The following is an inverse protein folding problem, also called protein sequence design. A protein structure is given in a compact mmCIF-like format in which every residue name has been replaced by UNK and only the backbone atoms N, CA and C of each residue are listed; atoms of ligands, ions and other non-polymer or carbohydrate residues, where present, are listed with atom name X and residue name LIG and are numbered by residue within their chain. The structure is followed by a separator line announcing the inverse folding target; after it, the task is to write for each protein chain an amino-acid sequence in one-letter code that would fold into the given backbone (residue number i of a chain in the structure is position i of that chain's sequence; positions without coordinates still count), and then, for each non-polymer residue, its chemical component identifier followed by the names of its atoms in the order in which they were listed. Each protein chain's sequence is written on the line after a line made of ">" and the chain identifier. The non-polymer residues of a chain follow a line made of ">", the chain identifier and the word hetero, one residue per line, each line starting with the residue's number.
data_IF_862273558573
#
_entry.id   IF_862273558573
#
_cell.length_a   1.000
_cell.length_b   1.000
_cell.length_c   1.000
_cell.angle_alpha   90.00
_cell.angle_beta   90.00
_cell.angle_gamma   90.00
#
_symmetry.space_group_name_H-M   'P 1'
#
loop_
_entity.id
_entity.type
_entity.pdbx_description
1 polymer ?
#
# COMPACT_ATOMS: atom_id res chain seq x y z
N UNK A 1 -15.52 -25.71 9.50
CA UNK A 1 -14.40 -25.77 10.91
C UNK A 1 -13.93 -27.43 10.20
N UNK A 2 -15.18 -28.05 10.74
CA UNK A 2 -15.33 -30.18 10.45
C UNK A 2 -14.33 -30.39 9.35
N UNK A 3 -14.65 -29.69 8.21
CA UNK A 3 -14.36 -30.18 6.74
C UNK A 3 -12.46 -29.67 6.67
N UNK A 4 -12.25 -28.88 7.41
CA UNK A 4 -10.92 -28.32 7.14
C UNK A 4 -10.02 -29.92 8.22
N UNK A 5 -10.58 -29.62 9.33
CA UNK A 5 -9.82 -30.42 10.08
C UNK A 5 -9.59 -32.06 9.31
N UNK A 6 -10.72 -32.43 8.84
CA UNK A 6 -10.52 -33.52 8.08
C UNK A 6 -9.43 -33.92 7.14
N UNK A 7 -9.89 -32.83 6.30
CA UNK A 7 -8.85 -32.90 5.26
C UNK A 7 -7.13 -32.88 5.82
N UNK A 8 -7.01 -32.08 6.67
CA UNK A 8 -5.86 -32.38 7.37
C UNK A 8 -5.60 -33.60 8.18
N UNK A 9 -6.32 -34.32 8.24
CA UNK A 9 -6.30 -35.48 9.25
C UNK A 9 -5.97 -36.52 8.27
N UNK A 10 -6.75 -35.88 6.67
CA UNK A 10 -6.31 -37.04 5.67
C UNK A 10 -5.15 -36.56 4.95
N UNK A 11 -4.44 -35.20 4.84
CA UNK A 11 -3.23 -34.98 4.23
C UNK A 11 -2.17 -36.06 5.38
N UNK A 12 -2.21 -35.79 6.80
CA UNK A 12 -1.61 -36.44 7.45
C UNK A 12 -1.53 -37.98 7.40
N UNK A 13 -2.81 -38.58 7.07
CA UNK A 13 -2.84 -40.09 7.26
C UNK A 13 -2.21 -40.64 5.58
N UNK A 14 -1.91 -39.84 4.74
CA UNK A 14 -1.91 -40.17 3.25
C UNK A 14 -0.21 -40.47 2.81
N UNK A 15 0.01 -38.95 3.71
CA UNK A 15 1.83 -38.51 3.30
C UNK A 15 1.73 -37.96 1.73
N UNK A 16 0.91 -37.72 1.28
CA UNK A 16 0.72 -36.92 -0.22
C UNK A 16 0.74 -35.77 -0.03
N UNK A 17 1.25 -35.08 -1.09
CA UNK A 17 0.98 -33.47 -1.55
C UNK A 17 -0.57 -32.82 -1.92
N UNK A 18 -1.06 -32.27 -1.50
CA UNK A 18 -2.53 -31.34 -1.44
C UNK A 18 -1.66 -30.10 -2.18
N UNK A 19 -2.19 -29.90 -3.46
CA UNK A 19 -2.40 -28.56 -3.41
C UNK A 19 -4.11 -27.86 -3.78
N UNK A 20 -3.95 -26.77 -2.74
CA UNK A 20 -5.73 -26.31 -2.37
C UNK A 20 -5.59 -24.80 -2.66
N UNK A 21 -6.79 -24.44 -3.94
CA UNK A 21 -6.84 -23.04 -4.32
C UNK A 21 -7.75 -22.43 -3.80
N UNK A 22 -8.15 -21.35 -3.41
CA UNK A 22 -8.71 -20.57 -2.06
C UNK A 22 -8.45 -19.40 -2.29
N UNK A 23 -9.68 -18.13 -2.30
CA UNK A 23 -9.72 -17.48 -1.89
C UNK A 23 -9.63 -16.80 -0.51
N UNK A 24 -9.95 -17.73 0.64
CA UNK A 24 -10.31 -17.40 1.77
C UNK A 24 -8.88 -17.68 2.50
N UNK A 25 -8.64 -16.62 2.87
CA UNK A 25 -7.07 -16.31 3.81
C UNK A 25 -7.02 -17.31 4.97
N UNK A 26 -8.46 -17.24 5.69
CA UNK A 26 -7.76 -18.22 7.11
C UNK A 26 -7.81 -19.91 6.40
N UNK A 27 -8.36 -20.22 5.32
CA UNK A 27 -8.15 -21.56 4.90
C UNK A 27 -7.05 -21.35 4.54
N UNK A 28 -6.03 -20.86 3.85
CA UNK A 28 -4.92 -20.84 3.38
C UNK A 28 -3.96 -20.46 4.71
N UNK A 29 -3.73 -20.06 5.72
CA UNK A 29 -2.92 -19.56 6.76
C UNK A 29 -2.72 -21.17 7.57
N UNK A 30 -4.58 -21.77 7.97
CA UNK A 30 -4.74 -22.77 8.79
C UNK A 30 -4.21 -24.27 8.30
N UNK A 31 -4.43 -24.21 6.89
CA UNK A 31 -4.32 -25.48 6.19
C UNK A 31 -3.39 -25.92 5.99
N UNK A 32 -2.31 -24.74 4.71
CA UNK A 32 -1.45 -25.24 4.80
C UNK A 32 -0.12 -25.33 5.43
N UNK A 33 0.88 -25.99 5.07
CA UNK A 33 2.33 -26.32 5.08
C UNK A 33 3.48 -25.26 4.31
N UNK A 34 2.53 -24.52 3.59
CA UNK A 34 3.29 -23.15 2.84
C UNK A 34 2.38 -22.97 1.90
N UNK A 35 2.44 -21.45 1.96
CA UNK A 35 1.22 -20.69 1.07
C UNK A 35 1.65 -20.47 -0.15
N UNK A 36 1.23 -19.97 -1.22
CA UNK A 36 1.29 -19.13 -2.70
C UNK A 36 0.26 -18.12 -2.58
N UNK A 37 1.38 -16.62 -2.49
CA UNK A 37 0.39 -15.87 -2.99
C UNK A 37 0.43 -15.49 -4.16
N UNK A 38 -0.55 -15.12 -4.50
CA UNK A 38 -0.79 -14.89 -6.64
C UNK A 38 -1.75 -13.83 -6.75
N UNK A 39 -1.06 -12.63 -7.57
CA UNK A 39 -1.97 -12.04 -8.24
C UNK A 39 -1.53 -11.92 -9.71
N UNK A 40 -2.62 -11.73 -10.66
CA UNK A 40 -2.14 -11.45 -12.35
C UNK A 40 -1.44 -12.92 -12.82
N UNK A 41 -1.29 -13.97 -12.03
CA UNK A 41 -1.16 -15.29 -12.69
C UNK A 41 0.26 -14.54 -12.27
N UNK A 42 0.69 -14.33 -11.74
CA UNK A 42 2.16 -14.24 -10.90
C UNK A 42 2.59 -14.43 -9.56
N UNK A 43 3.69 -14.86 -9.29
CA UNK A 43 4.18 -15.08 -7.58
C UNK A 43 4.35 -13.97 -6.83
N UNK A 44 3.38 -13.68 -6.08
CA UNK A 44 4.02 -12.09 -5.20
C UNK A 44 5.33 -12.95 -4.27
N UNK A 45 4.49 -14.10 -3.30
CA UNK A 45 5.31 -14.81 -1.95
C UNK A 45 5.37 -16.52 -2.02
N UNK A 46 6.09 -16.74 -1.79
CA UNK A 46 5.59 -18.26 -0.97
C UNK A 46 6.88 -18.22 0.36
N UNK A 47 5.80 -18.68 1.19
CA UNK A 47 6.27 -19.01 2.04
C UNK A 47 5.44 -20.17 3.20
N UNK A 48 6.20 -20.43 4.77
CA UNK A 48 5.08 -20.70 5.82
C UNK A 48 3.85 -19.87 6.46
N UNK A 49 2.44 -20.08 6.48
CA UNK A 49 1.79 -19.47 7.14
C UNK A 49 2.04 -18.28 7.78
N UNK A 50 3.01 -18.15 9.04
CA UNK A 50 3.45 -16.93 9.41
C UNK A 50 5.23 -16.29 8.88
N UNK A 51 5.58 -17.43 8.20
CA UNK A 51 6.29 -16.08 7.12
C UNK A 51 5.33 -15.36 5.95
N UNK A 52 4.53 -15.70 5.88
CA UNK A 52 3.81 -14.80 4.73
C UNK A 52 3.45 -13.62 5.51
N UNK A 53 2.71 -13.91 6.89
CA UNK A 53 1.88 -13.05 7.66
C UNK A 53 2.52 -12.20 8.38
N UNK A 54 3.42 -12.59 8.89
CA UNK A 54 4.74 -11.82 9.60
C UNK A 54 5.81 -10.96 9.05
N UNK A 55 6.15 -11.79 7.75
CA UNK A 55 7.18 -10.82 6.64
C UNK A 55 6.79 -10.82 5.58
N UNK A 56 5.16 -10.30 5.19
CA UNK A 56 5.02 -9.69 4.03
C UNK A 56 6.10 -9.25 2.95
N UNK A 57 6.21 -9.66 1.93
CA UNK A 57 7.30 -9.68 0.67
C UNK A 57 7.27 -7.76 -0.08
N UNK A 58 5.75 -7.42 0.01
CA UNK A 58 4.96 -6.03 -0.52
C UNK A 58 3.66 -5.97 0.22
N UNK A 59 3.52 -4.30 -0.20
CA UNK A 59 2.38 -4.07 0.76
C UNK A 59 1.09 -5.02 0.39
N UNK A 60 0.76 -5.84 -1.12
CA UNK A 60 0.12 -5.88 -1.74
C UNK A 60 -0.39 -7.91 -0.77
N UNK A 61 0.59 -8.31 -0.51
CA UNK A 61 0.62 -9.32 0.06
C UNK A 61 0.42 -9.39 1.73
N UNK A 62 0.59 -7.96 1.86
CA UNK A 62 0.18 -7.33 3.46
C UNK A 62 -1.16 -7.06 3.95
N UNK A 63 -1.75 -6.55 3.14
CA UNK A 63 -3.14 -6.22 2.52
C UNK A 63 -3.90 -7.39 2.55
N UNK A 64 -3.66 -8.42 1.62
CA UNK A 64 -4.20 -9.29 1.25
C UNK A 64 -4.18 -10.73 2.04
N UNK A 65 -3.15 -10.98 2.60
CA UNK A 65 -3.16 -11.84 3.68
C UNK A 65 -3.79 -11.45 5.04
N UNK A 66 -4.14 -10.20 5.40
CA UNK A 66 -4.89 -9.57 6.72
C UNK A 66 -4.76 -8.34 6.70
N UNK A 67 -5.84 -7.84 7.46
CA UNK A 67 -5.95 -6.39 8.09
C UNK A 67 -4.71 -5.73 8.48
N UNK A 68 -4.21 -4.56 7.57
CA UNK A 68 -3.35 -3.67 8.34
C UNK A 68 -3.24 -2.54 8.16
N UNK A 69 -2.50 -1.86 8.85
CA UNK A 69 -2.20 -0.42 8.22
C UNK A 69 -1.46 -0.15 7.56
N UNK A 70 -1.39 0.14 6.43
CA UNK A 70 -0.65 0.07 5.29
C UNK A 70 -0.09 2.28 5.19
N UNK A 71 0.76 2.68 5.61
CA UNK A 71 1.37 4.03 5.45
C UNK A 71 2.34 4.43 4.16
N UNK A 72 2.52 5.83 4.04
CA UNK A 72 3.53 6.06 3.48
C UNK A 72 4.38 6.90 4.55
N UNK A 73 5.73 6.50 4.15
CA UNK A 73 6.97 6.99 5.11
C UNK A 73 8.00 7.01 4.62
N UNK A 74 8.89 7.54 5.37
CA UNK A 74 10.20 7.65 5.38
C UNK A 74 11.03 7.53 6.06
N UNK A 75 12.16 6.69 5.18
CA UNK A 75 13.70 6.12 6.13
C UNK A 75 14.50 7.22 6.37
N UNK A 76 14.36 7.79 7.65
CA UNK A 76 15.36 8.88 7.94
C UNK A 76 16.65 8.11 8.18
N UNK A 77 17.12 7.22 8.66
CA UNK A 77 18.17 6.09 9.06
C UNK A 77 17.63 5.05 9.20
N UNK A 78 18.96 4.32 9.04
CA UNK A 78 18.83 2.62 9.73
C UNK A 78 18.26 2.71 10.81
N UNK A 79 17.69 2.07 11.04
CA UNK A 79 16.46 1.66 12.43
C UNK A 79 15.61 3.19 12.71
N UNK A 80 15.49 4.08 11.92
CA UNK A 80 14.28 4.59 12.67
C UNK A 80 13.90 5.56 10.94
N UNK A 81 12.19 5.12 11.11
CA UNK A 81 11.15 5.50 10.32
C UNK A 81 10.36 6.44 10.05
N UNK A 82 10.12 7.50 9.83
CA UNK A 82 8.97 8.46 10.01
C UNK A 82 7.88 7.79 8.89
N UNK A 83 6.72 7.81 10.24
CA UNK A 83 5.23 8.05 9.65
C UNK A 83 4.69 8.47 10.24
N UNK A 84 3.03 8.81 9.66
CA UNK A 84 2.36 9.85 10.74
C UNK A 84 2.58 10.98 11.18
N UNK A 85 3.91 11.86 10.44
CA UNK A 85 4.51 13.00 10.81
C UNK A 85 5.53 13.00 12.35
N UNK A 86 5.80 11.61 12.26
CA UNK A 86 6.43 10.77 13.94
C UNK A 86 7.59 10.16 13.46
N UNK A 87 8.69 10.08 14.17
CA UNK A 87 9.69 9.37 14.36
C UNK A 87 10.07 8.20 14.91
N UNK A 88 9.77 7.19 14.82
CA UNK A 88 9.52 5.63 14.85
C UNK A 88 11.28 4.97 14.93
N UNK A 89 11.83 4.36 16.41
CA UNK A 89 12.74 3.15 16.11
C UNK A 89 11.92 2.07 15.63
N UNK A 90 12.63 1.03 14.48
CA UNK A 90 12.39 0.53 13.49
C UNK A 90 13.43 -0.59 13.33
N UNK A 91 13.21 -2.04 13.88
CA UNK A 91 14.72 -2.81 13.23
C UNK A 91 14.49 -3.29 11.86
N UNK A 92 14.73 -1.99 10.93
CA UNK A 92 14.96 -2.91 9.56
C UNK A 92 16.23 -1.75 8.99
N UNK A 93 17.01 -2.43 8.36
CA UNK A 93 17.88 -1.34 7.65
C UNK A 93 18.36 -1.76 6.59
N UNK A 94 19.28 -0.69 5.73
CA UNK A 94 19.77 -1.00 4.54
C UNK A 94 18.79 -0.59 2.93
N UNK A 95 17.89 0.55 3.75
CA UNK A 95 16.82 1.28 2.75
C UNK A 95 17.20 2.54 1.90
N UNK A 96 18.45 3.26 2.68
CA UNK A 96 19.22 4.13 2.37
C UNK A 96 18.55 5.74 3.43
N UNK A 97 19.11 6.32 3.71
CA UNK A 97 18.60 7.77 4.33
C UNK A 97 17.24 8.52 3.38
N UNK A 98 16.74 9.42 4.00
CA UNK A 98 15.33 10.09 3.13
C UNK A 98 15.12 9.21 2.42
N UNK A 99 14.88 7.79 1.92
CA UNK A 99 14.26 7.07 1.20
C UNK A 99 12.80 7.08 1.69
N UNK A 100 11.84 6.99 0.33
CA UNK A 100 10.66 6.43 0.49
C UNK A 100 10.19 5.53 0.15
N UNK A 101 9.47 4.79 1.62
CA UNK A 101 9.01 3.44 1.69
C UNK A 101 8.06 3.23 2.44
N UNK A 102 7.48 2.14 2.34
CA UNK A 102 5.96 1.87 2.99
C UNK A 102 6.15 1.25 4.58
N UNK A 103 5.25 1.52 5.38
CA UNK A 103 5.19 1.06 6.64
C UNK A 103 4.14 0.56 6.73
N UNK A 104 3.89 -1.17 7.09
CA UNK A 104 3.26 -1.79 7.67
C UNK A 104 2.86 -2.61 9.34
N UNK A 105 2.20 -1.93 10.08
CA UNK A 105 1.79 -2.47 11.24
C UNK A 105 0.17 -3.10 11.37
N UNK A 106 0.39 -4.33 11.61
CA UNK A 106 -0.90 -4.74 11.99
C UNK A 106 -1.69 -4.22 13.18
N UNK A 107 -2.77 -4.55 12.88
CA UNK A 107 -3.84 -3.86 13.81
C UNK A 107 -3.56 -4.10 15.58
N UNK A 108 -3.48 -5.57 15.24
CA UNK A 108 -2.86 -6.42 16.81
C UNK A 108 -1.67 -5.30 17.61
N UNK A 109 -0.97 -5.19 16.85
CA UNK A 109 0.43 -4.65 17.03
C UNK A 109 0.57 -2.76 17.26
N UNK A 110 -0.74 -2.42 17.26
CA UNK A 110 -0.58 -0.92 18.00
C UNK A 110 -1.14 -0.78 19.31
N UNK A 111 -0.48 -0.85 20.03
CA UNK A 111 -0.82 -0.58 21.51
C UNK A 111 -2.14 0.93 21.70
N UNK A 112 -3.05 0.85 22.65
CA UNK A 112 -3.91 1.76 22.34
C UNK A 112 -4.38 1.94 24.33
N UNK A 113 -4.08 2.96 24.82
CA UNK A 113 -3.94 3.37 26.36
C UNK A 113 -5.01 5.10 26.37
N UNK A 114 -5.63 4.67 27.19
CA UNK A 114 -5.71 6.36 27.57
C UNK A 114 -5.05 7.00 28.00
N UNK A 115 -5.04 8.24 27.80
CA UNK A 115 -4.07 9.82 28.22
C UNK A 115 -3.77 9.75 29.70
N UNK A 116 -2.76 9.91 30.12
CA UNK A 116 -2.12 10.12 31.29
C UNK A 116 -2.05 8.24 32.25
N UNK A 117 -2.30 7.16 31.57
CA UNK A 117 -2.40 6.26 31.87
C UNK A 117 -0.88 5.55 31.41
N UNK A 118 -0.02 4.79 32.08
CA UNK A 118 0.89 4.55 31.23
C UNK A 118 0.83 3.33 30.79
N UNK A 119 1.50 3.46 29.90
CA UNK A 119 1.30 1.70 28.56
C UNK A 119 1.72 0.91 29.63
N UNK A 120 1.21 -0.12 29.53
CA UNK A 120 1.06 -1.57 30.41
C UNK A 120 1.90 -2.80 29.58
N UNK A 121 3.21 -2.54 30.08
CA UNK A 121 4.49 -3.47 29.67
C UNK A 121 5.54 -3.15 30.23
N UNK A 122 6.41 -3.85 29.66
CA UNK A 122 8.16 -3.29 30.21
C UNK A 122 8.81 -2.60 29.36
N UNK A 123 8.05 -1.56 28.92
CA UNK A 123 8.97 -1.17 27.43
C UNK A 123 8.73 0.48 27.80
N UNK A 124 7.79 0.87 28.62
CA UNK A 124 7.70 2.26 28.68
C UNK A 124 9.14 3.25 29.27
N UNK A 125 9.87 2.97 28.73
CA UNK A 125 11.30 3.52 28.42
C UNK A 125 11.51 5.03 28.24
N UNK A 126 11.25 5.51 29.52
CA UNK A 126 11.54 7.01 29.61
C UNK A 126 11.92 8.25 29.11
N UNK A 127 10.46 8.56 28.65
CA UNK A 127 10.14 9.78 28.64
C UNK A 127 8.31 10.26 29.17
N UNK A 128 8.04 11.28 29.34
CA UNK A 128 7.21 11.42 30.19
C UNK A 128 5.82 11.19 29.73
N UNK A 129 5.22 10.75 28.29
CA UNK A 129 4.21 10.59 28.36
C UNK A 129 5.35 9.05 27.05
N UNK A 130 4.42 7.84 27.35
CA UNK A 130 4.26 6.84 26.81
C UNK A 130 4.44 6.46 25.27
N UNK A 131 3.20 7.35 25.25
CA UNK A 131 3.09 7.65 23.77
C UNK A 131 3.42 8.11 22.73
N UNK A 132 3.01 7.59 21.52
CA UNK A 132 3.97 8.08 20.47
C UNK A 132 3.32 9.10 19.78
N UNK A 133 1.55 8.61 19.52
CA UNK A 133 1.39 9.04 18.52
C UNK A 133 -0.40 9.46 19.52
N UNK A 134 -0.83 10.61 19.23
CA UNK A 134 -2.73 10.88 19.96
C UNK A 134 -3.44 10.86 18.92
N UNK A 135 -4.52 10.40 19.45
CA UNK A 135 -5.87 10.35 18.69
C UNK A 135 -7.22 10.55 19.62
N UNK A 136 -8.33 10.17 18.36
CA UNK A 136 -9.72 10.05 19.00
C UNK A 136 -10.19 9.09 18.48
N UNK A 137 -10.58 8.08 19.37
CA UNK A 137 -11.76 7.15 18.52
C UNK A 137 -12.76 7.01 18.15
N UNK A 138 -13.01 6.79 16.79
CA UNK A 138 -13.80 6.94 15.75
C UNK A 138 -14.86 6.01 15.76
N UNK A 139 -14.91 5.11 15.84
CA UNK A 139 -15.01 3.14 15.68
C UNK A 139 -15.16 2.29 16.93
N UNK A 140 -15.80 1.46 17.62
CA UNK A 140 -15.09 0.32 18.23
C UNK A 140 -16.82 -0.45 18.10
N UNK A 141 -15.62 -1.51 17.11
CA UNK A 141 -17.04 -2.95 16.90
C UNK A 141 -17.17 -4.08 17.67
N UNK A 142 -17.59 -4.57 18.40
CA UNK A 142 -16.94 -6.20 18.94
C UNK A 142 -16.77 -7.28 17.74
N UNK A 143 -15.50 -7.85 17.66
CA UNK A 143 -15.71 -9.02 16.52
C UNK A 143 -16.14 -10.80 17.57
N UNK A 144 -16.53 -10.60 18.52
CA UNK A 144 -16.57 -11.81 19.18
C UNK A 144 -15.49 -11.86 20.22
N UNK A 145 -14.41 -11.70 19.84
CA UNK A 145 -13.08 -12.35 20.79
C UNK A 145 -12.55 -10.85 21.10
N UNK A 146 -12.07 -10.14 20.13
CA UNK A 146 -11.46 -8.65 20.06
C UNK A 146 -12.23 -7.52 19.75
N UNK A 147 -12.22 -6.35 20.32
CA UNK A 147 -12.41 -5.28 19.38
C UNK A 147 -11.92 -4.22 18.59
N UNK A 148 -12.38 -4.54 17.18
CA UNK A 148 -11.64 -3.33 16.35
C UNK A 148 -12.31 -2.02 16.49
N UNK A 149 -10.96 -1.40 16.47
CA UNK A 149 -11.57 0.31 16.69
C UNK A 149 -10.59 0.90 15.48
N UNK A 150 -10.74 2.36 14.86
CA UNK A 150 -10.58 3.16 13.85
C UNK A 150 -10.10 4.14 14.80
N UNK A 151 -9.01 5.01 14.70
CA UNK A 151 -8.58 5.77 15.91
C UNK A 151 -7.75 6.89 14.85
N UNK A 152 -8.13 7.92 14.85
CA UNK A 152 -7.86 9.20 13.84
C UNK A 152 -6.71 9.69 15.16
N UNK A 153 -5.63 10.02 14.54
CA UNK A 153 -4.25 10.11 15.10
C UNK A 153 -4.81 12.27 14.56
N UNK A 154 -4.04 12.94 15.56
CA UNK A 154 -4.27 14.27 15.62
C UNK A 154 -3.39 14.66 14.72
N UNK A 155 -2.52 14.02 13.62
CA UNK A 155 -2.21 14.57 12.64
C UNK A 155 -2.86 14.05 10.99
N UNK A 156 -4.08 13.93 11.73
CA UNK A 156 -5.04 13.10 10.23
C UNK A 156 -4.89 11.93 9.85
N UNK A 157 -4.41 10.82 10.94
CA UNK A 157 -4.05 9.39 9.93
C UNK A 157 -4.82 8.38 10.43
N UNK A 158 -5.65 7.94 9.81
CA UNK A 158 -6.94 6.69 10.37
C UNK A 158 -5.82 5.11 10.51
N UNK A 159 -6.17 5.20 11.95
CA UNK A 159 -5.10 3.98 12.02
C UNK A 159 -6.68 2.51 12.67
N UNK A 160 -6.44 1.69 12.01
CA UNK A 160 -6.83 0.23 12.67
C UNK A 160 -6.77 0.04 14.15
N UNK A 161 -7.06 -0.86 14.93
CA UNK A 161 -6.69 -1.89 15.92
C UNK A 161 -7.39 -2.46 16.52
N UNK A 162 -6.78 -3.40 16.79
CA UNK A 162 -7.33 -4.43 17.78
C UNK A 162 -7.05 -4.60 19.05
N UNK A 163 -7.50 -4.84 20.17
CA UNK A 163 -7.35 -4.95 21.77
C UNK A 163 -8.65 -5.67 22.09
N UNK A 164 -8.56 -6.15 23.17
CA UNK A 164 -9.26 -7.22 24.24
C UNK A 164 -10.11 -6.21 24.75
N UNK A 165 -9.68 -4.99 24.93
CA UNK A 165 -10.46 -3.94 25.71
C UNK A 165 -11.21 -2.84 24.89
N UNK A 166 -12.51 -2.39 25.42
CA UNK A 166 -13.00 -1.48 24.31
C UNK A 166 -12.51 0.27 25.10
N UNK A 167 -12.53 0.98 23.94
CA UNK A 167 -12.66 2.04 24.05
C UNK A 167 -13.71 2.76 23.51
N UNK A 168 -14.60 4.00 23.96
CA UNK A 168 -15.67 4.45 23.43
C UNK A 168 -14.93 5.35 22.04
N UNK A 169 -16.25 5.45 21.48
CA UNK A 169 -15.86 6.58 20.21
C UNK A 169 -16.07 7.74 21.28
N UNK A 170 -15.21 8.96 20.49
CA UNK A 170 -15.04 10.35 21.17
C UNK A 170 -14.02 10.14 22.57
N UNK A 171 -13.23 9.13 22.83
CA UNK A 171 -12.44 9.03 23.58
C UNK A 171 -11.32 9.49 23.15
N UNK A 172 -10.13 9.98 23.76
CA UNK A 172 -8.93 10.67 23.76
C UNK A 172 -7.97 9.27 24.04
N UNK A 173 -6.99 9.32 22.83
CA UNK A 173 -6.08 7.95 23.35
C UNK A 173 -4.99 8.32 23.30
N UNK A 174 -3.80 7.35 23.40
CA UNK A 174 -2.75 7.14 23.18
C UNK A 174 -2.41 5.98 22.54
N UNK A 175 -1.24 6.18 21.52
CA UNK A 175 -0.72 4.74 20.70
C UNK A 175 0.48 4.67 21.01
N UNK A 176 0.83 3.04 20.60
CA UNK A 176 2.29 2.92 21.04
C UNK A 176 2.32 1.85 19.93
N UNK A 177 3.77 1.66 19.03
CA UNK A 177 3.95 0.68 18.17
C UNK A 177 5.41 0.25 18.39
N UNK A 178 5.75 -1.02 18.84
CA UNK A 178 7.24 -1.34 19.32
C UNK A 178 7.99 -1.25 17.69
N UNK A 179 9.52 -0.99 17.97
CA UNK A 179 10.07 -1.02 16.76
C UNK A 179 10.04 -2.58 15.95
N UNK A 180 10.09 -3.64 16.52
CA UNK A 180 9.88 -4.88 16.48
C UNK A 180 8.81 -4.90 15.37
N UNK A 181 7.36 -4.28 15.32
CA UNK A 181 6.30 -4.68 15.25
C UNK A 181 5.56 -4.11 13.98
N UNK A 182 7.21 -2.97 13.49
CA UNK A 182 7.14 -1.78 12.52
C UNK A 182 7.31 -2.59 11.61
N UNK A 183 7.13 -2.70 10.37
CA UNK A 183 7.63 -3.68 9.10
C UNK A 183 8.18 -2.61 7.96
N UNK A 184 9.11 -2.24 7.63
CA UNK A 184 9.76 -1.48 6.27
C UNK A 184 9.80 -2.23 5.16
N UNK A 185 8.77 -1.34 4.08
CA UNK A 185 8.92 -1.91 2.81
C UNK A 185 9.19 -1.30 1.80
N UNK A 186 9.98 -1.41 0.69
CA UNK A 186 10.39 -0.81 -0.29
C UNK A 186 9.27 -0.20 -1.20
N UNK A 187 8.79 1.01 -1.48
CA UNK A 187 7.63 1.35 -2.73
C UNK A 187 8.43 0.78 -3.89
N UNK A 188 7.32 -0.01 -4.54
CA UNK A 188 7.79 -0.56 -5.82
C UNK A 188 7.55 0.66 -6.63
N UNK A 189 7.05 1.66 -6.67
CA UNK A 189 7.24 2.74 -7.61
C UNK A 189 7.08 4.12 -6.77
N UNK A 190 7.44 5.39 -7.33
CA UNK A 190 7.17 6.63 -6.88
C UNK A 190 6.18 7.37 -7.41
N UNK A 191 6.07 6.79 -8.64
CA UNK A 191 5.26 7.56 -10.22
C UNK A 191 4.65 6.78 -10.74
N UNK A 192 3.46 7.21 -11.87
CA UNK A 192 3.52 6.31 -12.99
C UNK A 192 4.64 6.64 -13.54
N UNK A 193 4.63 5.46 -14.41
CA UNK A 193 6.19 5.78 -16.01
C UNK A 193 5.64 4.83 -17.10
N UNK A 194 5.94 5.93 -18.10
CA UNK A 194 5.21 5.58 -19.38
C UNK A 194 6.05 5.68 -20.64
N UNK A 195 6.34 5.21 -21.51
CA UNK A 195 6.90 4.95 -22.37
C UNK A 195 5.70 5.84 -23.77
N UNK A 196 6.49 7.45 -24.43
CA UNK A 196 5.72 8.04 -24.81
C UNK A 196 6.60 8.83 -26.33
N UNK A 197 6.16 9.04 -27.30
CA UNK A 197 6.47 9.93 -28.37
C UNK A 197 5.95 11.14 -28.36
N UNK A 198 6.63 12.33 -28.98
CA UNK A 198 6.62 13.73 -28.74
C UNK A 198 5.58 13.82 -30.28
N UNK A 199 4.62 14.51 -29.98
CA UNK A 199 4.40 15.28 -31.28
C UNK A 199 3.97 16.62 -31.43
N UNK A 200 3.48 16.96 -32.76
CA UNK A 200 3.71 18.28 -32.86
C UNK A 200 2.58 18.89 -31.60
N UNK A 201 2.05 20.14 -32.31
CA UNK A 201 1.33 21.28 -31.70
C UNK A 201 1.23 20.69 -29.93
N UNK A 202 2.25 20.94 -29.25
CA UNK A 202 2.70 20.31 -28.06
C UNK A 202 1.92 19.39 -27.44
N UNK A 203 2.10 17.96 -28.18
CA UNK A 203 1.69 17.13 -27.48
C UNK A 203 2.33 15.65 -27.48
N UNK A 204 2.22 14.83 -26.54
CA UNK A 204 3.03 13.62 -26.31
C UNK A 204 1.80 12.57 -26.31
N UNK A 205 2.29 11.52 -27.46
CA UNK A 205 1.22 9.89 -26.91
C UNK A 205 1.82 9.24 -26.22
N UNK A 206 0.84 8.64 -24.99
CA UNK A 206 1.20 7.66 -24.52
C UNK A 206 -0.09 7.08 -24.19
N UNK A 207 0.16 5.60 -23.74
CA UNK A 207 -0.86 4.99 -23.49
C UNK A 207 -2.53 4.66 -24.48
N UNK A 208 -1.72 4.79 -25.31
CA UNK A 208 -2.31 5.14 -27.29
C UNK A 208 -3.01 6.29 -27.11
N UNK A 209 -2.97 7.42 -26.60
CA UNK A 209 -3.97 8.46 -26.74
C UNK A 209 -2.74 9.48 -26.52
N UNK A 210 -3.40 11.41 -26.85
CA UNK A 210 -3.12 12.08 -26.89
C UNK A 210 -2.97 13.12 -25.93
N UNK A 211 -1.93 13.73 -25.84
CA UNK A 211 -1.88 14.28 -24.49
C UNK A 211 -1.09 16.08 -24.55
N UNK A 212 -1.82 16.21 -24.03
CA UNK A 212 -1.55 18.13 -24.50
C UNK A 212 -0.14 18.16 -23.23
N UNK A 213 0.66 19.12 -23.76
CA UNK A 213 1.99 19.02 -22.32
C UNK A 213 2.45 20.70 -22.63
N UNK A 214 2.88 21.35 -21.75
CA UNK A 214 3.26 22.61 -21.74
C UNK A 214 4.25 23.27 -23.26
N UNK A 215 4.16 24.06 -23.74
CA UNK A 215 5.45 24.52 -24.39
C UNK A 215 6.34 24.00 -24.45
N UNK A 216 7.02 25.01 -23.28
CA UNK A 216 8.31 24.88 -22.84
C UNK A 216 8.43 23.39 -22.28
N UNK A 217 7.77 22.42 -21.94
CA UNK A 217 8.33 20.83 -22.55
C UNK A 217 8.33 20.46 -23.47
N UNK A 218 7.69 20.79 -24.69
CA UNK A 218 7.75 20.20 -25.77
C UNK A 218 9.08 21.13 -26.55
N UNK A 219 8.92 22.01 -26.37
CA UNK A 219 10.10 22.80 -26.72
C UNK A 219 11.51 22.30 -26.56
N UNK A 220 11.64 21.55 -25.63
CA UNK A 220 13.19 20.40 -25.29
C UNK A 220 13.43 18.97 -25.77
N UNK A 221 12.71 18.90 -26.60
CA UNK A 221 12.29 17.44 -27.67
C UNK A 221 12.02 17.66 -29.37
N UNK A 222 12.59 16.86 -29.93
CA UNK A 222 11.98 17.16 -31.63
C UNK A 222 10.77 15.65 -31.83
N UNK A 223 10.27 16.72 -32.35
CA UNK A 223 8.80 15.89 -32.77
C UNK A 223 9.02 14.13 -33.35
N UNK A 224 8.90 13.28 -32.84
CA UNK A 224 8.95 11.83 -32.81
C UNK A 224 10.19 11.02 -32.30
N UNK A 225 10.83 12.21 -31.08
CA UNK A 225 11.51 11.67 -30.33
C UNK A 225 10.57 10.74 -28.74
N UNK A 226 11.32 9.71 -28.53
CA UNK A 226 10.52 8.77 -28.08
C UNK A 226 11.22 9.11 -26.49
N UNK A 227 10.28 9.07 -25.26
CA UNK A 227 10.80 9.58 -23.94
C UNK A 227 9.97 8.99 -23.13
N UNK A 228 10.63 8.73 -21.92
CA UNK A 228 9.82 8.29 -20.35
C UNK A 228 8.87 9.79 -20.07
N UNK A 229 8.10 9.12 -19.88
CA UNK A 229 6.87 9.99 -19.14
C UNK A 229 6.61 9.53 -17.86
N UNK A 230 6.71 10.98 -17.04
CA UNK A 230 6.11 10.57 -15.58
C UNK A 230 4.78 11.60 -15.29
N UNK A 231 4.66 10.84 -14.24
CA UNK A 231 3.15 11.68 -13.64
C UNK A 231 3.08 10.99 -11.94
N UNK A 232 3.11 12.33 -11.18
CA UNK A 232 2.90 11.62 -9.81
C UNK A 232 1.85 10.95 -9.79
N UNK A 233 0.98 9.74 -8.72
CA UNK A 233 0.11 9.50 -8.31
C UNK A 233 -1.20 10.48 -7.96
N UNK A 234 -0.63 11.19 -7.30
CA UNK A 234 -1.72 12.32 -6.80
C UNK A 234 -2.02 13.75 -7.75
N UNK A 235 -1.47 13.24 -8.86
CA UNK A 235 -1.89 14.25 -10.18
C UNK A 235 -2.48 13.59 -11.31
N UNK A 236 -3.08 12.16 -11.17
CA UNK A 236 -3.87 11.47 -11.68
C UNK A 236 -5.68 11.90 -11.18
N UNK A 237 -6.32 12.52 -12.48
CA UNK A 237 -7.80 12.61 -11.53
C UNK A 237 -8.56 11.32 -11.96
N UNK A 238 -9.43 11.05 -11.39
CA UNK A 238 -10.79 10.32 -12.09
C UNK A 238 -11.86 11.24 -11.86
N UNK A 239 -13.03 10.52 -12.75
CA UNK A 239 -14.10 10.94 -12.94
C UNK A 239 -15.11 10.44 -13.28
N UNK A 240 -16.48 10.56 -12.17
CA UNK A 240 -17.63 9.54 -11.41
C UNK A 240 -18.18 9.51 -13.66
N UNK A 241 -17.87 10.35 -14.83
CA UNK A 241 -18.15 9.85 -15.87
C UNK A 241 -16.96 9.30 -16.96
N UNK A 242 -17.01 8.46 -17.60
CA UNK A 242 -16.52 7.93 -18.51
C UNK A 242 -15.91 8.77 -19.60
N UNK A 243 -16.78 9.65 -20.21
CA UNK A 243 -17.07 10.78 -21.13
C UNK A 243 -16.06 11.62 -20.88
N UNK A 244 -16.28 12.27 -19.69
CA UNK A 244 -15.29 13.35 -18.87
C UNK A 244 -13.37 13.09 -18.73
N UNK A 245 -13.07 11.63 -18.91
CA UNK A 245 -12.17 11.29 -19.37
C UNK A 245 -10.80 11.65 -20.92
N UNK A 246 -9.88 11.44 -20.86
CA UNK A 246 -8.93 11.13 -21.95
C UNK A 246 -9.19 9.85 -22.20
N UNK A 247 -8.53 8.84 -20.97
CA UNK A 247 -8.62 7.70 -21.27
C UNK A 247 -9.75 7.28 -20.16
N UNK A 248 -10.74 5.55 -20.30
CA UNK A 248 -11.65 4.96 -19.67
C UNK A 248 -10.71 3.70 -18.94
N UNK A 249 -11.23 3.49 -17.32
CA UNK A 249 -10.71 2.32 -17.05
C UNK A 249 -11.69 1.98 -15.95
N UNK A 250 -11.09 0.72 -15.04
CA UNK A 250 -11.56 0.43 -14.06
C UNK A 250 -10.99 0.47 -13.11
N UNK A 251 -11.53 0.58 -11.99
CA UNK A 251 -10.84 0.37 -10.42
C UNK A 251 -10.73 -0.93 -10.37
N UNK A 252 -9.80 -1.23 -10.08
CA UNK A 252 -9.06 -2.78 -9.95
C UNK A 252 -8.44 -3.31 -8.73
N UNK A 253 -7.31 -1.93 -7.91
CA UNK A 253 -7.16 -2.32 -6.72
C UNK A 253 -7.29 -1.34 -6.07
N UNK A 254 -7.78 -1.05 -4.38
CA UNK A 254 -8.03 0.20 -3.73
C UNK A 254 -6.77 -0.29 -2.59
N UNK A 255 -6.12 0.52 -1.79
CA UNK A 255 -5.09 0.49 -0.68
C UNK A 255 -5.50 1.68 -0.14
N UNK A 256 -5.97 1.26 1.48
CA UNK A 256 -6.03 2.39 1.83
C UNK A 256 -5.09 2.96 3.00
N UNK A 257 -4.37 3.91 2.54
CA UNK A 257 -2.96 4.82 3.37
C UNK A 257 -2.86 5.02 4.45
N UNK A 258 -4.11 5.25 5.28
CA UNK A 258 -4.30 6.06 6.78
C UNK A 258 -4.86 7.50 6.19
N UNK A 259 -4.82 8.37 5.22
CA UNK A 259 -5.10 9.39 4.95
C UNK A 259 -5.45 9.39 3.52
N UNK A 260 -5.34 8.81 2.56
CA UNK A 260 -5.64 8.99 1.67
C UNK A 260 -6.06 7.07 1.26
N UNK A 261 -6.54 6.99 -0.27
CA UNK A 261 -6.63 5.99 -0.93
C UNK A 261 -5.74 5.72 -1.97
N UNK A 262 -4.25 4.89 -2.50
CA UNK A 262 -3.50 4.61 -3.43
C UNK A 262 -4.66 3.64 -4.15
N UNK A 263 -4.93 3.54 -5.85
CA UNK A 263 -5.88 2.85 -6.35
C UNK A 263 -4.77 2.13 -7.43
N UNK A 264 -5.23 1.29 -8.26
CA UNK A 264 -4.59 0.81 -9.07
C UNK A 264 -6.18 0.92 -10.70
N UNK A 265 -6.08 1.50 -11.42
CA UNK A 265 -7.04 1.92 -12.77
C UNK A 265 -6.49 1.11 -13.56
N UNK A 266 -7.21 0.52 -13.82
CA UNK A 266 -6.94 -0.57 -15.00
C UNK A 266 -7.57 -0.28 -16.49
N UNK A 267 -6.67 0.51 -17.12
CA UNK A 267 -7.79 1.24 -18.83
C UNK A 267 -8.20 -0.58 -19.51
N UNK A 268 -8.54 0.25 -20.50
CA UNK A 268 -9.38 -0.81 -21.01
C UNK A 268 -8.57 -1.38 -22.88
N UNK A 269 -7.25 -1.02 -22.36
CA UNK A 269 -6.39 -1.55 -23.25
C UNK A 269 -5.29 -2.88 -22.28
N UNK A 270 -5.34 -2.42 -20.94
CA UNK A 270 -5.07 -3.65 -20.27
C UNK A 270 -3.75 -2.65 -19.37
N UNK A 271 -3.48 -1.68 -19.75
CA UNK A 271 -2.02 -0.65 -18.91
C UNK A 271 -2.79 -0.53 -17.25
N UNK A 272 -1.99 -0.28 -16.36
CA UNK A 272 -2.13 -0.22 -14.56
C UNK A 272 -1.97 1.54 -15.31
N UNK A 273 -3.09 1.59 -14.35
CA UNK A 273 -2.26 3.75 -13.58
C UNK A 273 -2.90 3.94 -12.03
N UNK A 274 -1.86 4.17 -11.15
CA UNK A 274 -1.57 4.48 -9.98
C UNK A 274 -1.96 5.63 -9.63
N UNK A 275 -3.36 6.12 -9.05
CA UNK A 275 -3.73 7.48 -8.31
C UNK A 275 -3.91 7.43 -7.07
N UNK A 276 -3.37 8.04 -6.30
CA UNK A 276 -3.93 8.85 -4.84
C UNK A 276 -4.58 9.87 -4.27
N UNK A 277 -5.71 9.24 -3.92
CA UNK A 277 -6.94 9.89 -4.17
C UNK A 277 -7.44 10.32 -2.74
N UNK A 278 -8.64 11.72 -2.37
CA UNK A 278 -9.12 10.75 -1.36
C UNK A 278 -10.70 11.22 -1.39
N UNK A 279 -10.94 10.98 -2.48
CA UNK A 279 -12.24 10.04 -3.20
C UNK A 279 -12.22 8.85 -3.00
N UNK A 280 -13.73 8.72 -2.66
CA UNK A 280 -13.90 6.93 -1.89
C UNK A 280 -14.86 6.63 -3.57
N UNK A 281 -13.71 5.28 -3.75
CA UNK A 281 -14.19 4.47 -5.31
C UNK A 281 -14.53 3.20 -4.67
N UNK A 282 -14.62 2.58 -5.21
CA UNK A 282 -15.36 1.09 -4.86
C UNK A 282 -14.86 -0.22 -6.15
N UNK A 283 -14.98 -0.90 -5.71
CA UNK A 283 -13.87 -2.33 -6.89
C UNK A 283 -14.83 -2.26 -8.12
N UNK A 284 -14.05 -2.36 -8.94
CA UNK A 284 -15.20 -2.13 -10.48
C UNK A 284 -15.66 -1.26 -11.02
N UNK A 285 -15.45 -0.03 -9.75
CA UNK A 285 -15.98 1.22 -10.29
C UNK A 285 -15.55 1.54 -12.03
N UNK A 286 -16.42 2.16 -13.15
CA UNK A 286 -15.68 2.48 -13.97
C UNK A 286 -15.76 3.99 -13.77
N UNK A 287 -14.70 4.49 -14.80
CA UNK A 287 -14.00 6.18 -14.33
C UNK A 287 -13.50 6.43 -16.02
N UNK A 288 -13.76 7.82 -16.01
CA UNK A 288 -12.63 8.52 -16.60
C UNK A 288 -11.26 8.70 -16.57
N UNK A 289 -10.74 9.12 -17.03
CA UNK A 289 -8.86 9.39 -16.43
C UNK A 289 -8.39 10.96 -16.83
N UNK A 290 -7.98 11.80 -16.19
CA UNK A 290 -7.59 13.00 -16.53
C UNK A 290 -6.44 13.15 -15.78
N UNK A 291 -5.45 13.66 -16.73
CA UNK A 291 -4.02 14.15 -16.00
C UNK A 291 -3.91 15.93 -16.43
N UNK A 292 -3.70 16.75 -16.17
CA UNK A 292 -3.46 18.07 -16.57
C UNK A 292 -2.26 18.36 -17.05
N UNK A 293 -2.17 19.01 -18.46
CA UNK A 293 -0.56 19.06 -19.04
C UNK A 293 0.97 19.53 -18.30
N UNK A 294 -0.05 20.27 -17.13
CA UNK A 294 1.25 20.95 -16.21
C UNK A 294 1.85 19.34 -15.09
N UNK A 295 1.55 18.61 -15.20
CA UNK A 295 2.05 17.43 -14.18
C UNK A 295 2.28 16.41 -15.55
N UNK A 296 2.18 16.46 -16.60
CA UNK A 296 3.06 15.33 -17.04
C UNK A 296 4.89 16.34 -17.57
N UNK A 297 5.41 15.03 -16.62
CA UNK A 297 6.96 14.53 -16.73
C UNK A 297 7.87 14.12 -18.10
N UNK A 298 8.57 15.10 -19.21
CA UNK A 298 8.95 14.41 -19.71
C UNK A 298 10.70 14.17 -20.05
N UNK A 299 11.46 12.90 -20.08
CA UNK A 299 12.40 12.64 -19.87
C UNK A 299 13.23 11.87 -20.98
N UNK A 300 13.97 12.37 -21.47
CA UNK A 300 15.10 11.39 -22.87
C UNK A 300 15.20 10.06 -22.17
N UNK A 301 14.59 8.99 -23.00
CA UNK A 301 15.52 7.74 -22.76
C UNK A 301 16.49 7.70 -23.03
N UNK A 302 16.89 7.24 -21.35
CA UNK A 302 18.44 6.62 -21.38
C UNK A 302 18.48 5.72 -22.11
N UNK A 303 19.73 5.54 -23.26
CA UNK A 303 20.10 4.62 -24.09
C UNK A 303 20.64 3.40 -23.44
N UNK A 304 20.20 2.27 -22.68
CA UNK A 304 20.49 1.36 -21.92
C UNK A 304 21.56 0.88 -22.59
N UNK A 305 22.82 1.01 -22.68
CA UNK A 305 24.07 0.77 -23.58
C UNK A 305 23.76 -1.03 -23.28
N UNK A 306 23.78 -1.51 -24.69
CA UNK A 306 24.20 -3.11 -24.43
C UNK A 306 25.36 -3.13 -24.55
N UNK A 307 25.59 -4.19 -23.45
CA UNK A 307 26.87 -4.72 -22.89
C UNK A 307 27.61 -5.26 -23.94
N UNK A 308 28.18 -4.67 -24.56
CA UNK A 308 29.11 -4.88 -25.53
C UNK A 308 30.17 -6.26 -25.10
N UNK A 309 29.55 -7.49 -25.95
CA UNK A 309 30.40 -8.58 -25.78
C UNK A 309 31.07 -9.51 -25.20
N UNK A 310 30.16 -10.50 -25.01
CA UNK A 310 31.01 -11.71 -25.28
C UNK A 310 30.11 -13.27 -24.98
#
# INVERSE_FOLDING_TARGET
>A
KDMQMELRAMHKKLGITFIYVTHDQEEALTLSDRVVVMSEGKIQQIGTPTDVYNEPQNCFVADFIGESNILDATMVKDGVVNFCEHDFECVDKGFGEDTEVDVVVRPEDVYIGRLGEKAKGEEARGKDSPWQLHGEVMSCIFKGVHYEMTVLTDEGYELMIQDYHAFDPGMKVGLLVKPEDIQVMKKERLCNTFEGEVLEDNRVRFLDEEWDIPERVAERFEVGEEVDVEVDFNRVNLQDDEEDGVLCGEVYFILYKGDHYHLTVRTDDGDDIYVDTNDVWDDGDRVGIRIAPSYIRLYKKEVKGRPEGL
#
